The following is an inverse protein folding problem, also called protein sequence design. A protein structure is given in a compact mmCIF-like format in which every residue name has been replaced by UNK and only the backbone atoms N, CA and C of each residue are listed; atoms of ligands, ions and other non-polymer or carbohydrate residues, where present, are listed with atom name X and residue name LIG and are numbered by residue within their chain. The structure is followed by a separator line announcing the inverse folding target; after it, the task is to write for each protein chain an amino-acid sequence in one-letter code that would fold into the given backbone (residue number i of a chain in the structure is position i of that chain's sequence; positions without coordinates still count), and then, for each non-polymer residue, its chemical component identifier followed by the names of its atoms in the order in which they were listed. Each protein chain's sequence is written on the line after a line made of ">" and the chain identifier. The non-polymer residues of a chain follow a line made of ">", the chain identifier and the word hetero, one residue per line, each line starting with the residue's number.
data_IF_041169919011
#
_entry.id   IF_041169919011
#
_cell.length_a   1.000
_cell.length_b   1.000
_cell.length_c   1.000
_cell.angle_alpha   90.00
_cell.angle_beta   90.00
_cell.angle_gamma   90.00
#
_symmetry.space_group_name_H-M   'P 1'
#
loop_
_entity.id
_entity.type
_entity.pdbx_description
1 polymer ?
#
# COMPACT_ATOMS: atom_id res chain seq x y z
N UNK A 1 14.65 14.00 4.11
CA UNK A 1 14.30 14.01 3.22
C UNK A 1 14.57 14.38 2.10
N UNK A 2 15.24 13.31 1.04
CA UNK A 2 15.96 13.92 -0.31
C UNK A 2 15.25 14.97 -1.07
N UNK A 3 15.72 16.09 -0.58
CA UNK A 3 15.24 16.92 -1.94
C UNK A 3 15.83 17.09 -3.23
N UNK A 4 14.94 16.20 -4.35
CA UNK A 4 15.17 16.09 -5.37
C UNK A 4 14.80 17.21 -6.23
N UNK A 5 15.51 18.15 -6.05
CA UNK A 5 15.84 19.38 -7.62
C UNK A 5 16.18 18.54 -8.89
N UNK A 6 14.69 18.45 -9.33
CA UNK A 6 14.62 18.14 -10.84
C UNK A 6 15.62 19.16 -11.61
N UNK A 7 15.91 18.68 -12.97
CA UNK A 7 16.26 19.05 -13.68
C UNK A 7 15.75 20.08 -14.26
N UNK A 8 15.38 21.68 -14.46
CA UNK A 8 14.94 22.76 -14.90
C UNK A 8 14.56 22.79 -16.50
N UNK A 9 13.11 21.92 -16.89
CA UNK A 9 13.42 21.50 -18.49
C UNK A 9 11.57 20.50 -18.49
N UNK A 10 10.91 20.66 -17.60
CA UNK A 10 9.71 20.13 -17.62
C UNK A 10 8.63 19.40 -18.53
N UNK A 11 9.43 17.92 -19.05
CA UNK A 11 8.19 17.22 -20.29
C UNK A 11 7.37 17.17 -19.31
N UNK A 12 5.73 17.81 -19.94
CA UNK A 12 4.35 18.47 -19.50
C UNK A 12 4.06 17.21 -19.57
N UNK A 13 3.54 16.13 -18.26
CA UNK A 13 3.34 14.79 -18.29
C UNK A 13 1.30 15.05 -17.96
N UNK A 14 0.98 14.59 -18.95
CA UNK A 14 -0.58 14.75 -19.48
C UNK A 14 -1.12 16.13 -18.81
N UNK A 15 -1.07 16.90 -20.28
CA UNK A 15 -1.75 17.59 -20.78
C UNK A 15 -3.16 18.07 -20.84
N UNK A 16 -4.04 16.89 -20.39
CA UNK A 16 -5.51 16.78 -20.45
C UNK A 16 -5.93 16.18 -19.15
N UNK A 17 -7.19 16.84 -18.97
CA UNK A 17 -7.62 16.08 -17.74
C UNK A 17 -8.88 15.01 -17.71
N UNK A 18 -8.75 14.41 -16.57
CA UNK A 18 -9.61 12.79 -16.77
C UNK A 18 -10.84 13.41 -17.27
N UNK A 19 -11.97 13.79 -17.19
CA UNK A 19 -13.55 14.61 -17.73
C UNK A 19 -13.51 14.67 -19.05
N UNK A 20 -12.23 15.41 -19.64
CA UNK A 20 -12.36 15.60 -21.02
C UNK A 20 -11.59 14.35 -22.06
N UNK A 21 -10.65 13.72 -21.25
CA UNK A 21 -10.29 11.98 -22.19
C UNK A 21 -12.26 11.32 -21.66
N UNK A 22 -12.43 11.20 -21.02
CA UNK A 22 -14.15 10.68 -20.86
C UNK A 22 -14.71 11.29 -21.31
N UNK A 23 -15.13 12.36 -21.31
CA UNK A 23 -16.35 12.75 -22.77
C UNK A 23 -15.49 12.86 -24.49
N UNK A 24 -14.07 12.31 -24.45
CA UNK A 24 -13.87 12.30 -26.04
C UNK A 24 -13.87 10.44 -25.96
N UNK A 25 -13.60 9.66 -25.19
CA UNK A 25 -14.08 8.72 -25.00
C UNK A 25 -15.58 8.76 -25.24
N UNK A 26 -16.42 9.09 -24.84
CA UNK A 26 -17.66 8.81 -24.78
C UNK A 26 -18.45 9.31 -26.36
N UNK A 27 -17.66 10.46 -26.77
CA UNK A 27 -18.17 11.17 -28.05
C UNK A 27 -17.88 9.79 -29.19
N UNK A 28 -16.51 8.72 -29.21
CA UNK A 28 -16.35 7.52 -30.09
C UNK A 28 -17.07 6.73 -29.78
N UNK A 29 -17.65 6.49 -28.66
CA UNK A 29 -18.56 5.45 -28.44
C UNK A 29 -19.75 5.55 -29.04
N UNK A 30 -20.05 7.07 -29.39
CA UNK A 30 -21.65 7.54 -30.01
C UNK A 30 -21.18 8.01 -31.44
N UNK A 31 -20.17 7.29 -32.28
CA UNK A 31 -19.51 6.57 -33.33
C UNK A 31 -19.04 8.09 -34.21
N UNK A 32 -18.51 8.85 -33.52
CA UNK A 32 -17.51 9.79 -33.70
C UNK A 32 -15.77 9.20 -34.36
N UNK A 33 -15.55 9.70 -35.18
CA UNK A 33 -14.01 9.37 -35.05
C UNK A 33 -12.64 9.89 -34.26
N UNK A 34 -11.70 8.99 -33.84
CA UNK A 34 -10.88 9.01 -32.96
C UNK A 34 -10.46 10.52 -33.00
N UNK A 35 -10.06 11.12 -34.24
CA UNK A 35 -9.49 12.10 -34.93
C UNK A 35 -10.36 13.26 -34.59
N UNK A 36 -11.80 13.27 -34.86
CA UNK A 36 -12.34 14.32 -34.51
C UNK A 36 -12.76 14.84 -33.25
N UNK A 37 -12.86 13.31 -32.11
CA UNK A 37 -12.70 13.28 -30.90
C UNK A 37 -11.71 13.96 -30.38
N UNK A 38 -10.16 13.63 -30.83
CA UNK A 38 -9.33 14.11 -30.21
C UNK A 38 -9.03 15.60 -30.76
N UNK A 39 -9.56 16.20 -31.18
CA UNK A 39 -9.32 17.83 -31.74
C UNK A 39 -10.20 18.16 -30.88
N UNK A 40 -11.32 18.05 -31.22
CA UNK A 40 -12.32 18.53 -30.03
C UNK A 40 -12.56 18.32 -28.40
N UNK A 41 -11.65 17.94 -27.87
CA UNK A 41 -11.41 17.77 -26.32
C UNK A 41 -9.96 17.85 -26.09
N UNK A 42 -8.74 18.48 -27.36
CA UNK A 42 -7.62 18.54 -26.97
C UNK A 42 -6.80 17.62 -26.31
N UNK A 43 -7.30 16.06 -26.48
CA UNK A 43 -6.42 15.40 -26.40
C UNK A 43 -5.83 14.10 -27.27
N UNK A 44 -4.63 14.00 -27.38
CA UNK A 44 -4.12 13.65 -28.26
C UNK A 44 -4.46 12.20 -28.66
N UNK A 45 -4.34 12.11 -30.21
CA UNK A 45 -5.01 10.65 -30.35
C UNK A 45 -4.30 9.42 -30.15
N UNK A 46 -3.39 9.57 -29.96
CA UNK A 46 -2.75 8.01 -29.09
C UNK A 46 -3.09 7.57 -28.06
N UNK A 47 -3.47 9.13 -27.30
CA UNK A 47 -3.95 8.82 -25.50
C UNK A 47 -5.53 8.20 -25.70
N UNK A 48 -5.81 8.98 -26.81
CA UNK A 48 -7.51 8.31 -26.43
C UNK A 48 -7.76 7.17 -27.11
N UNK A 49 -6.77 6.27 -27.99
CA UNK A 49 -6.69 5.53 -28.76
C UNK A 49 -6.43 4.07 -27.55
N UNK A 50 -5.07 4.74 -26.43
CA UNK A 50 -5.10 3.91 -25.52
C UNK A 50 -6.30 3.61 -23.97
N UNK A 51 -6.88 4.98 -24.17
CA UNK A 51 -8.16 5.13 -23.12
C UNK A 51 -9.17 4.27 -23.24
N UNK A 52 -9.73 4.18 -25.08
CA UNK A 52 -10.35 2.94 -25.44
C UNK A 52 -9.67 1.58 -25.30
N UNK A 53 -8.73 1.58 -25.06
CA UNK A 53 -8.46 -0.19 -24.97
C UNK A 53 -8.15 -0.17 -23.68
N UNK A 54 -9.02 0.58 -22.93
CA UNK A 54 -8.77 0.57 -21.03
C UNK A 54 -7.42 -0.01 -20.42
N UNK A 55 -6.23 0.18 -21.14
CA UNK A 55 -4.80 -0.26 -20.57
C UNK A 55 -4.14 0.67 -19.79
N UNK A 56 -5.01 1.72 -19.22
CA UNK A 56 -4.43 3.19 -18.40
C UNK A 56 -5.11 3.32 -17.56
N UNK A 57 -6.00 2.64 -17.07
CA UNK A 57 -6.88 3.23 -15.54
C UNK A 57 -6.05 2.75 -14.27
N UNK A 58 -5.09 1.84 -14.23
CA UNK A 58 -4.30 1.27 -13.14
C UNK A 58 -3.45 1.90 -12.43
N UNK A 59 -3.32 2.48 -11.36
CA UNK A 59 -1.78 3.30 -10.46
C UNK A 59 -0.53 2.86 -11.06
N UNK A 60 0.14 3.50 -12.06
CA UNK A 60 1.78 3.64 -12.53
C UNK A 60 2.72 3.59 -11.53
N UNK A 61 2.88 2.27 -11.53
CA UNK A 61 4.22 2.51 -10.38
C UNK A 61 4.28 0.92 -9.90
N UNK A 62 5.26 0.83 -8.86
CA UNK A 62 5.42 -0.57 -8.04
C UNK A 62 4.22 -0.44 -6.88
N UNK A 63 3.68 -1.47 -6.73
CA UNK A 63 2.75 -2.07 -5.65
C UNK A 63 3.57 -1.50 -4.67
N UNK A 64 1.62 -1.41 -3.69
CA UNK A 64 2.40 -1.03 -2.20
C UNK A 64 3.02 -2.60 -1.31
N UNK A 65 4.27 -2.26 -0.83
CA UNK A 65 4.81 -3.29 -0.13
C UNK A 65 3.60 -3.72 0.41
N UNK A 66 3.38 -3.13 1.37
CA UNK A 66 1.87 -4.04 2.06
C UNK A 66 0.95 -3.77 1.69
N UNK A 67 -0.16 -4.90 1.89
CA UNK A 67 -2.00 -4.83 1.87
C UNK A 67 -2.19 -3.54 2.39
N UNK A 68 -3.67 -3.19 2.00
CA UNK A 68 -4.26 -2.16 2.33
C UNK A 68 -5.07 -2.14 3.70
N UNK A 69 -5.37 -3.25 4.39
CA UNK A 69 -5.97 -3.70 5.49
C UNK A 69 -4.94 -4.33 6.48
N UNK A 70 -3.33 -4.66 6.38
CA UNK A 70 -2.46 -4.56 7.07
C UNK A 70 -1.56 -2.90 7.25
N UNK A 71 -1.96 -2.07 6.41
CA UNK A 71 -1.96 -0.34 6.81
C UNK A 71 -2.58 -0.44 7.68
N UNK A 72 -4.13 -0.36 7.29
CA UNK A 72 -4.97 0.11 8.07
C UNK A 72 -4.88 0.01 9.47
N UNK A 73 -4.41 -1.24 10.00
CA UNK A 73 -4.35 -1.60 10.97
C UNK A 73 -3.54 -1.04 12.01
N UNK A 74 -2.29 -0.93 11.10
CA UNK A 74 -1.19 -0.44 11.58
C UNK A 74 -1.12 1.08 11.84
N UNK A 75 -1.98 2.17 11.11
CA UNK A 75 -2.41 3.10 10.92
C UNK A 75 -3.63 3.51 12.52
N UNK A 76 -4.10 2.43 12.91
CA UNK A 76 -5.13 2.34 13.93
C UNK A 76 -3.86 2.09 14.92
N UNK A 77 -3.31 1.34 15.47
CA UNK A 77 -2.11 0.96 16.11
C UNK A 77 -1.70 2.08 16.86
N UNK A 78 -0.79 2.58 15.61
CA UNK A 78 -0.05 4.27 15.87
C UNK A 78 -0.88 5.16 16.42
N UNK A 79 -2.45 5.42 16.35
CA UNK A 79 -3.21 6.29 16.77
C UNK A 79 -3.46 6.26 18.35
N UNK A 80 -3.65 4.92 18.41
CA UNK A 80 -3.83 4.41 19.86
C UNK A 80 -2.87 4.40 20.75
N UNK A 81 -1.79 3.94 20.39
CA UNK A 81 -0.62 4.90 20.91
C UNK A 81 0.11 6.10 21.40
N UNK A 82 -0.44 7.08 20.14
CA UNK A 82 -0.22 8.25 20.19
C UNK A 82 -1.46 8.82 21.56
N UNK A 83 -2.45 8.36 21.63
CA UNK A 83 -3.51 8.85 22.47
C UNK A 83 -3.24 8.24 24.26
N UNK A 84 -2.25 7.41 24.15
CA UNK A 84 -1.47 7.26 25.41
C UNK A 84 -0.99 7.84 25.89
N UNK A 85 -0.09 8.65 25.10
CA UNK A 85 1.05 9.17 25.42
C UNK A 85 2.43 9.13 24.68
N UNK A 86 2.09 8.03 23.93
CA UNK A 86 3.18 7.71 23.51
C UNK A 86 3.59 7.16 22.16
N UNK A 87 4.03 8.86 21.45
CA UNK A 87 4.23 9.09 19.99
C UNK A 87 5.02 7.99 19.34
N UNK A 88 5.18 7.10 18.47
CA UNK A 88 5.42 6.39 17.91
C UNK A 88 6.15 7.01 17.14
N UNK A 89 8.35 7.04 17.01
CA UNK A 89 9.06 7.13 16.04
C UNK A 89 8.75 6.65 14.74
N UNK A 90 9.30 7.12 13.19
CA UNK A 90 9.65 6.52 12.39
C UNK A 90 10.81 5.17 11.73
N UNK A 91 11.59 5.23 12.80
CA UNK A 91 12.55 4.06 13.46
C UNK A 91 11.36 2.72 13.88
N UNK A 92 10.13 3.07 14.67
CA UNK A 92 9.72 2.21 15.65
C UNK A 92 8.83 1.70 14.26
N UNK A 93 8.74 2.77 13.62
CA UNK A 93 7.23 1.85 12.36
C UNK A 93 8.13 1.16 11.38
N UNK A 94 9.20 1.47 11.23
CA UNK A 94 10.01 0.52 10.22
C UNK A 94 10.24 -0.84 11.27
N UNK A 95 10.36 -0.57 12.27
CA UNK A 95 10.32 -2.18 12.81
C UNK A 95 9.06 -2.98 12.94
N UNK A 96 8.48 -1.95 13.27
CA UNK A 96 7.04 -2.67 13.07
C UNK A 96 6.20 -3.38 11.99
N UNK A 97 6.84 -2.81 10.58
CA UNK A 97 6.77 -3.14 9.40
C UNK A 97 7.15 -4.35 9.24
N UNK A 98 8.75 -4.55 9.27
CA UNK A 98 9.94 -5.62 9.75
C UNK A 98 8.97 -6.99 10.42
N UNK A 99 9.08 -6.40 11.49
CA UNK A 99 7.95 -7.73 12.20
C UNK A 99 6.46 -8.51 11.65
N UNK A 100 6.03 -7.52 11.16
CA UNK A 100 4.93 -8.17 10.66
C UNK A 100 4.75 -8.65 9.41
N UNK A 101 5.86 -8.38 8.76
CA UNK A 101 6.47 -9.32 7.06
C UNK A 101 6.74 -10.49 7.64
N UNK A 102 8.08 -10.43 8.83
CA UNK A 102 8.91 -11.75 9.14
C UNK A 102 7.70 -12.50 9.56
N UNK A 103 6.95 -12.27 10.56
CA UNK A 103 5.50 -13.49 10.75
C UNK A 103 4.79 -13.58 9.89
N UNK A 104 4.35 -12.85 8.96
CA UNK A 104 3.56 -13.37 7.81
C UNK A 104 4.35 -14.24 6.84
N UNK A 105 5.64 -14.42 6.99
CA UNK A 105 6.58 -15.09 6.28
C UNK A 105 6.61 -14.20 4.48
N UNK A 106 6.17 -13.06 4.56
CA UNK A 106 6.18 -12.76 3.75
C UNK A 106 7.78 -12.10 3.00
N UNK A 107 8.01 -11.87 1.97
CA UNK A 107 9.44 -11.39 1.77
C UNK A 107 9.10 -10.37 0.43
N UNK A 108 9.36 -8.70 0.86
CA UNK A 108 9.23 -8.28 -0.31
C UNK A 108 10.38 -7.63 -0.84
N UNK A 109 10.41 -7.65 -2.16
CA UNK A 109 11.87 -7.30 -3.22
C UNK A 109 12.16 -5.64 -2.73
N UNK A 110 11.64 -5.05 -2.68
CA UNK A 110 11.71 -3.72 -2.61
C UNK A 110 12.30 -3.17 -0.76
N UNK A 111 12.78 -4.26 0.39
CA UNK A 111 13.09 -3.96 1.31
C UNK A 111 14.23 -4.99 1.44
N UNK A 112 15.54 -4.55 1.71
CA UNK A 112 16.78 -5.44 2.34
C UNK A 112 16.09 -6.02 3.62
N UNK A 113 16.46 -6.94 3.67
CA UNK A 113 16.02 -8.12 5.10
C UNK A 113 14.68 -7.06 5.62
N UNK A 114 13.36 -7.41 4.60
CA UNK A 114 12.51 -6.91 5.20
C UNK A 114 12.52 -5.51 5.97
N UNK A 115 13.31 -5.07 6.06
CA UNK A 115 13.38 -3.66 6.93
C UNK A 115 12.96 -2.35 6.13
N UNK A 116 12.02 -1.79 6.31
CA UNK A 116 11.96 -0.15 5.25
C UNK A 116 13.04 0.67 5.33
N UNK A 117 13.33 1.59 4.62
CA UNK A 117 13.74 2.39 4.32
C UNK A 117 13.36 3.87 4.98
N UNK A 118 14.46 4.48 5.47
CA UNK A 118 13.57 5.51 6.15
C UNK A 118 12.90 6.80 4.87
N UNK A 119 13.18 6.58 3.89
CA UNK A 119 12.48 7.13 2.61
C UNK A 119 10.65 6.51 2.59
N UNK A 120 11.11 5.00 2.76
CA UNK A 120 9.40 4.53 2.91
C UNK A 120 8.71 5.21 4.08
N UNK A 121 9.33 5.33 5.24
CA UNK A 121 8.61 5.69 6.80
C UNK A 121 8.03 6.92 6.45
N UNK A 122 8.56 7.64 5.66
CA UNK A 122 8.44 9.57 5.66
C UNK A 122 7.44 9.18 4.34
N UNK A 123 7.41 8.59 3.24
CA UNK A 123 6.55 8.56 2.70
C UNK A 123 4.93 7.73 2.73
N UNK A 124 4.95 6.83 3.91
CA UNK A 124 3.70 6.09 4.76
C UNK A 124 3.41 7.41 5.47
N UNK A 125 3.89 8.23 6.03
CA UNK A 125 3.55 9.27 6.74
C UNK A 125 2.96 10.34 6.66
N UNK A 126 3.96 10.61 5.33
CA UNK A 126 2.80 11.63 4.17
C UNK A 126 1.50 11.29 3.18
N UNK A 127 1.64 9.55 3.32
CA UNK A 127 0.18 9.34 2.49
C UNK A 127 -1.01 9.12 3.96
N UNK A 128 -0.50 9.17 4.88
CA UNK A 128 -1.71 9.22 5.71
C UNK A 128 -2.12 10.97 6.57
N UNK A 129 -1.62 11.66 6.37
CA UNK A 129 -1.60 13.08 6.81
C UNK A 129 -2.63 13.30 7.46
N UNK A 130 -4.00 12.33 7.00
CA UNK A 130 -5.15 13.29 7.49
C UNK A 130 -5.33 12.41 8.89
N UNK A 131 -4.83 11.23 9.68
CA UNK A 131 -4.81 10.05 10.83
C UNK A 131 -3.22 10.87 11.44
N UNK A 132 -2.27 10.42 11.02
CA UNK A 132 -1.23 10.53 11.23
C UNK A 132 -0.20 11.75 11.27
N UNK A 133 0.29 12.66 12.11
CA UNK A 133 0.83 13.69 12.33
C UNK A 133 2.06 13.80 13.33
N UNK A 134 3.27 14.22 12.80
CA UNK A 134 4.46 14.42 12.94
C UNK A 134 4.64 15.60 14.75
N UNK A 135 4.52 15.08 15.64
CA UNK A 135 4.19 16.07 16.99
C UNK A 135 5.63 15.76 17.69
N UNK A 136 5.87 17.04 17.86
CA UNK A 136 6.90 17.88 19.00
C UNK A 136 6.72 16.44 20.47
N UNK A 137 7.41 16.21 21.02
CA UNK A 137 6.88 15.88 22.69
C UNK A 137 6.73 16.96 23.42
N UNK A 138 5.50 16.47 23.67
CA UNK A 138 4.64 17.58 24.73
C UNK A 138 5.28 17.04 26.47
N UNK A 139 5.48 18.13 26.88
CA UNK A 139 5.63 17.52 28.46
C UNK A 139 4.31 17.19 29.25
N UNK A 140 4.67 15.94 29.74
CA UNK A 140 2.71 15.19 29.86
C UNK A 140 3.27 16.24 31.27
N UNK A 141 1.92 17.13 31.38
CA UNK A 141 1.71 17.91 32.52
C UNK A 141 1.20 17.41 33.64
N UNK A 142 0.18 16.12 33.60
CA UNK A 142 0.31 15.23 34.43
C UNK A 142 0.44 13.79 34.15
N UNK A 143 1.36 13.16 34.56
CA UNK A 143 1.69 12.05 35.12
C UNK A 143 1.22 11.19 36.41
N UNK A 144 -0.06 12.04 36.35
CA UNK A 144 -0.80 11.51 37.24
C UNK A 144 -1.83 10.39 37.41
N UNK A 145 -1.41 8.94 37.15
CA UNK A 145 -2.02 7.72 37.28
C UNK A 145 -0.79 6.54 36.91
N UNK A 146 -0.10 6.31 38.35
CA UNK A 146 0.91 5.02 38.40
C UNK A 146 -0.27 3.55 37.81
N UNK A 147 -0.82 3.97 37.19
CA UNK A 147 -2.01 2.34 36.52
C UNK A 147 -0.71 1.34 35.76
N UNK A 148 0.09 0.77 36.43
CA UNK A 148 1.20 -0.49 36.17
C UNK A 148 0.15 -0.74 34.96
N UNK A 149 -1.03 -1.15 34.96
CA UNK A 149 -2.31 -1.60 33.85
C UNK A 149 -1.86 -1.13 32.80
N UNK A 150 -1.80 -0.19 32.39
CA UNK A 150 -1.61 0.98 30.95
C UNK A 150 -0.41 0.20 30.57
N UNK A 151 0.40 0.74 31.10
CA UNK A 151 2.02 0.27 30.71
C UNK A 151 2.22 -0.82 30.38
N UNK A 152 1.39 -2.30 31.06
CA UNK A 152 1.57 -3.64 31.01
C UNK A 152 0.62 -4.12 29.87
N UNK A 153 -0.62 -2.98 29.33
CA UNK A 153 -1.84 -3.20 28.33
C UNK A 153 -1.42 -2.98 26.88
N UNK A 154 -0.18 -1.87 27.43
CA UNK A 154 0.61 -1.07 25.76
C UNK A 154 1.77 -2.10 25.69
N UNK A 155 2.40 -2.30 26.71
CA UNK A 155 3.33 -3.62 26.53
C UNK A 155 3.12 -4.81 25.54
N UNK A 156 1.79 -5.37 26.71
CA UNK A 156 0.87 -6.51 25.68
C UNK A 156 0.35 -6.19 24.75
N UNK A 157 -0.02 -5.03 23.93
CA UNK A 157 -0.79 -4.54 22.59
C UNK A 157 0.32 -4.62 21.93
N UNK A 158 1.89 -4.01 21.64
CA UNK A 158 3.04 -4.33 21.43
C UNK A 158 3.26 -5.68 21.34
N UNK A 159 3.03 -6.63 22.31
CA UNK A 159 3.46 -8.10 22.65
C UNK A 159 2.85 -8.45 21.46
N UNK A 160 0.95 -8.32 21.86
CA UNK A 160 0.73 -9.38 20.80
C UNK A 160 0.51 -8.39 19.37
N UNK A 161 0.70 -7.27 18.91
CA UNK A 161 1.19 -6.93 17.93
C UNK A 161 2.83 -7.63 17.54
N UNK A 162 3.68 -8.29 18.48
CA UNK A 162 4.52 -8.83 18.39
C UNK A 162 4.17 -10.56 18.09
N UNK A 163 2.61 -10.76 18.58
CA UNK A 163 2.84 -12.22 18.94
C UNK A 163 1.48 -12.50 18.27
N UNK A 164 0.43 -11.79 18.00
CA UNK A 164 -0.41 -11.93 16.98
C UNK A 164 -0.64 -13.40 16.44
N UNK A 165 -1.54 -14.03 16.46
CA UNK A 165 -0.92 -15.60 15.54
C UNK A 165 -1.55 -15.25 13.94
N UNK A 166 -0.72 -15.78 13.14
CA UNK A 166 -1.27 -15.33 11.57
C UNK A 166 -2.55 -16.47 11.50
N UNK A 167 -3.82 -15.59 11.68
CA UNK A 167 -4.59 -16.18 11.03
C UNK A 167 -4.70 -15.85 9.57
N UNK A 168 -4.34 -16.56 8.23
CA UNK A 168 -4.10 -16.04 7.19
C UNK A 168 -4.41 -17.53 7.02
N UNK A 169 -4.67 -18.60 6.31
CA UNK A 169 -4.82 -20.08 5.77
C UNK A 169 -4.05 -19.41 4.51
N UNK A 170 -2.84 -19.81 4.18
CA UNK A 170 -2.28 -19.66 3.47
C UNK A 170 -2.14 -21.07 2.60
N UNK A 171 -3.39 -20.56 1.72
CA UNK A 171 -3.59 -21.60 0.86
C UNK A 171 -2.36 -22.23 -0.13
N UNK A 172 -1.55 -22.91 0.34
CA UNK A 172 -0.43 -23.56 -0.43
C UNK A 172 -1.09 -24.13 -1.62
N UNK A 173 -1.29 -23.67 -2.82
CA UNK A 173 -1.45 -24.55 -4.37
C UNK A 173 -0.15 -25.52 -4.10
N UNK A 174 -0.80 -26.39 -3.99
CA UNK A 174 0.34 -27.73 -4.38
C UNK A 174 -0.25 -27.52 -6.21
N UNK A 175 0.88 -27.25 -6.92
CA UNK A 175 0.61 -27.97 -8.58
C UNK A 175 0.84 -29.46 -8.47
N UNK A 176 -0.39 -30.14 -8.30
CA UNK A 176 -0.14 -31.77 -8.64
C UNK A 176 -0.29 -31.47 -10.04
N UNK A 177 1.26 -32.16 -10.51
CA UNK A 177 1.54 -32.57 -11.75
C UNK A 177 1.07 -33.75 -12.26
N UNK A 178 -0.10 -33.38 -12.85
CA UNK A 178 -0.69 -34.64 -13.40
C UNK A 178 -0.06 -34.62 -14.54
N UNK A 179 0.49 -36.01 -14.82
CA UNK A 179 0.57 -36.71 -16.30
C UNK A 179 -0.78 -36.72 -17.11
N UNK A 180 -0.63 -36.54 -18.58
CA UNK A 180 -1.41 -36.35 -19.84
C UNK A 180 -2.02 -37.47 -19.44
N UNK A 181 -3.50 -37.79 -19.29
CA UNK A 181 -4.28 -38.81 -19.29
C UNK A 181 -4.53 -39.31 -18.16
N UNK A 182 -4.04 -38.85 -16.70
CA UNK A 182 -4.68 -39.38 -15.36
C UNK A 182 -6.10 -38.65 -14.71
N UNK A 183 -6.94 -38.87 -14.76
CA UNK A 183 -8.22 -37.63 -13.33
C UNK A 183 -7.34 -38.12 -12.11
N UNK A 184 -7.85 -36.82 -11.01
CA UNK A 184 -7.48 -37.03 -10.15
C UNK A 184 -8.05 -38.46 -8.81
N UNK A 185 -9.19 -39.04 -9.08
CA UNK A 185 -9.89 -40.10 -8.96
C UNK A 185 -9.23 -41.59 -8.27
N UNK A 186 -7.78 -41.59 -9.65
CA UNK A 186 -7.60 -43.05 -9.77
C UNK A 186 -5.94 -43.18 -8.50
N UNK A 187 -5.65 -42.23 -8.15
CA UNK A 187 -4.27 -41.91 -7.34
C UNK A 187 -4.70 -42.46 -6.09
N UNK A 188 -6.04 -42.76 -5.10
CA UNK A 188 -6.23 -42.83 -3.96
C UNK A 188 -6.45 -44.56 -3.70
N UNK A 189 -6.36 -45.29 -4.53
CA UNK A 189 -6.26 -47.17 -4.82
C UNK A 189 -5.02 -47.60 -4.90
N UNK A 190 -3.96 -47.56 -4.29
CA UNK A 190 -2.76 -47.93 -4.93
C UNK A 190 -1.50 -47.60 -3.66
N UNK A 191 -2.18 -48.74 -2.73
CA UNK A 191 -0.91 -48.89 -1.31
C UNK A 191 -1.95 -49.94 -0.12
#
# INVERSE_FOLDING_TARGET
>A
MREYKGKQGNCKYKDWSTASLEAAIQMVHDGATIRTAAEAFNVHHTTLSRGLRSKTTERHGQPTALFVSDETDLVGYISVLSMWGFPVTTFQIRHLVKNMLDRHGLVTDCFVNNLPGTEWASAFVKGHKGELSTRLANNIKNLTNNDSSIHESVIEMLHELCYMKPVRNVAKKKKLNVAPGKSVGQICNSE
#
